data_IF_782898113836
#
_entry.id   IF_782898113836
#
_cell.length_a   1.000
_cell.length_b   1.000
_cell.length_c   1.000
_cell.angle_alpha   90.00
_cell.angle_beta   90.00
_cell.angle_gamma   90.00
#
_symmetry.space_group_name_H-M   'P 1'
#
loop_
_entity.id
_entity.type
_entity.pdbx_description
1 polymer ?
#
# COMPACT_ATOMS: atom_id res chain seq x y z
N UNK A 1 -35.30 9.14 1.27
CA UNK A 1 -35.02 8.23 2.06
C UNK A 1 -33.71 8.38 2.49
N UNK A 2 -33.92 9.03 3.96
CA UNK A 2 -32.93 9.37 4.87
C UNK A 2 -32.18 7.96 5.14
N UNK A 3 -31.02 7.36 5.08
CA UNK A 3 -30.43 6.63 5.68
C UNK A 3 -30.15 6.47 7.05
N UNK A 4 -30.48 6.35 8.08
CA UNK A 4 -30.25 6.56 9.54
C UNK A 4 -29.37 5.34 9.72
N UNK A 5 -28.08 5.28 9.82
CA UNK A 5 -26.98 5.02 10.11
C UNK A 5 -27.02 4.90 11.73
N UNK A 6 -27.53 3.64 12.92
CA UNK A 6 -26.78 3.61 14.27
C UNK A 6 -25.00 3.98 14.31
N UNK A 7 -24.85 5.18 15.26
CA UNK A 7 -23.45 5.20 15.73
C UNK A 7 -22.41 4.43 15.32
N UNK A 8 -23.08 3.05 15.68
CA UNK A 8 -21.71 2.00 15.91
C UNK A 8 -22.06 1.47 14.64
N UNK A 9 -23.11 0.62 13.90
CA UNK A 9 -22.79 0.54 12.43
C UNK A 9 -21.85 1.75 11.56
N UNK A 10 -21.85 3.55 11.51
CA UNK A 10 -20.81 4.11 11.25
C UNK A 10 -19.82 3.77 11.19
N UNK A 11 -19.37 3.54 12.76
CA UNK A 11 -18.01 3.13 13.35
C UNK A 11 -17.32 1.86 12.47
N UNK A 12 -18.37 0.93 12.70
CA UNK A 12 -17.60 -0.48 11.86
C UNK A 12 -17.60 -0.29 9.98
N UNK A 13 -18.53 0.54 9.63
CA UNK A 13 -18.43 1.00 8.17
C UNK A 13 -16.63 1.46 7.73
N UNK A 14 -17.05 2.64 8.77
CA UNK A 14 -15.57 3.46 8.37
C UNK A 14 -14.25 2.62 8.70
N UNK A 15 -13.84 1.76 9.78
CA UNK A 15 -13.13 0.88 9.54
C UNK A 15 -12.66 0.10 8.59
N UNK A 16 -13.85 -1.09 8.17
CA UNK A 16 -13.59 -1.76 7.20
C UNK A 16 -13.33 -0.85 6.22
N UNK A 17 -14.02 0.12 5.41
CA UNK A 17 -13.53 1.22 4.56
C UNK A 17 -12.31 1.42 4.73
N UNK A 18 -11.95 1.90 5.52
CA UNK A 18 -9.80 2.13 6.11
C UNK A 18 -9.32 1.06 5.67
N UNK A 19 -9.57 0.10 6.40
CA UNK A 19 -9.00 -1.41 5.92
C UNK A 19 -8.98 -2.04 4.50
N UNK A 20 -10.23 -1.77 4.06
CA UNK A 20 -10.01 -2.47 2.38
C UNK A 20 -9.44 -1.16 1.28
N UNK A 21 -9.14 0.04 1.97
CA UNK A 21 -8.43 1.23 1.17
C UNK A 21 -7.08 0.72 1.50
N UNK A 22 -6.69 0.95 2.93
CA UNK A 22 -5.22 0.44 2.98
C UNK A 22 -4.89 -1.09 2.17
N UNK A 23 -5.56 -1.96 2.66
CA UNK A 23 -5.05 -3.24 1.29
C UNK A 23 -5.14 -3.09 -0.05
N UNK A 24 -5.99 -2.13 -0.63
CA UNK A 24 -5.59 -1.81 -1.93
C UNK A 24 -5.05 -0.71 -2.39
N UNK A 25 -4.63 -0.33 -1.23
CA UNK A 25 -3.40 1.30 -1.99
C UNK A 25 -2.20 0.69 -1.36
N UNK A 26 -2.14 0.23 -0.18
CA UNK A 26 -0.65 -0.44 0.37
C UNK A 26 0.37 -0.61 -0.87
N UNK A 27 1.30 0.37 -1.16
CA UNK A 27 2.54 -0.57 -2.09
C UNK A 27 3.23 -1.75 -0.97
N UNK A 28 3.45 -2.49 -2.28
CA UNK A 28 3.58 -3.66 -2.09
C UNK A 28 5.14 -3.60 -0.89
N UNK A 29 5.84 -4.40 -0.64
CA UNK A 29 6.77 -4.36 0.28
C UNK A 29 8.12 -3.68 -1.17
N UNK A 30 8.76 -2.79 -0.19
CA UNK A 30 10.19 -2.11 -1.23
C UNK A 30 11.27 -2.34 -0.94
N UNK A 31 12.02 -3.18 -2.42
CA UNK A 31 13.08 -3.35 -2.11
C UNK A 31 14.60 -2.49 -2.61
N UNK A 32 15.76 -2.73 -1.65
CA UNK A 32 17.09 -2.06 -2.52
C UNK A 32 17.86 -2.38 -3.59
N UNK A 33 17.28 -1.76 -4.81
CA UNK A 33 18.51 -2.55 -5.75
C UNK A 33 19.28 -1.22 -5.77
N UNK A 34 20.77 -1.91 -6.14
CA UNK A 34 21.99 -1.45 -6.32
C UNK A 34 21.99 -1.29 -8.02
N UNK A 35 21.66 -0.39 -8.40
CA UNK A 35 21.98 0.45 -9.77
C UNK A 35 23.07 1.39 -9.87
N UNK A 36 23.57 1.19 -11.30
CA UNK A 36 24.45 1.72 -11.57
C UNK A 36 23.86 3.36 -12.32
N UNK A 37 24.14 4.76 -11.73
CA UNK A 37 23.68 5.51 -12.21
C UNK A 37 24.76 6.72 -13.08
N UNK A 38 24.79 7.14 -13.63
CA UNK A 38 26.03 8.18 -14.62
C UNK A 38 26.88 7.66 -13.80
N UNK A 39 27.55 6.00 -13.84
CA UNK A 39 28.80 5.53 -13.01
C UNK A 39 29.04 5.72 -11.40
N UNK A 40 28.07 5.95 -10.73
CA UNK A 40 27.24 6.00 -9.23
C UNK A 40 26.80 4.95 -8.90
N UNK A 41 27.32 3.96 -8.39
CA UNK A 41 26.24 3.18 -7.49
C UNK A 41 25.51 3.95 -6.54
N UNK A 42 23.83 3.76 -6.87
CA UNK A 42 23.18 3.81 -6.06
C UNK A 42 22.26 2.91 -5.85
N UNK A 43 21.17 2.97 -4.15
CA UNK A 43 20.43 2.13 -3.69
C UNK A 43 19.02 2.39 -4.67
N UNK A 44 18.37 2.34 -4.83
CA UNK A 44 17.47 2.72 -5.48
C UNK A 44 15.85 1.63 -5.15
N UNK A 45 15.14 2.31 -4.38
CA UNK A 45 13.72 1.90 -3.89
C UNK A 45 12.98 1.07 -5.67
N UNK A 46 12.67 -0.22 -5.29
CA UNK A 46 12.21 -1.06 -6.56
C UNK A 46 10.86 -1.76 -5.70
N UNK A 47 9.83 -2.25 -6.10
CA UNK A 47 8.76 -3.20 -5.63
C UNK A 47 9.33 -4.42 -5.55
N UNK A 48 9.41 -5.43 -4.50
CA UNK A 48 10.00 -6.27 -4.17
C UNK A 48 9.28 -7.45 -4.82
N UNK A 49 8.23 -6.87 -5.86
CA UNK A 49 7.69 -8.11 -6.68
C UNK A 49 8.00 -8.53 -7.98
N UNK A 50 8.83 -7.26 -8.43
CA UNK A 50 9.83 -7.09 -9.38
C UNK A 50 11.17 -7.91 -9.11
N UNK A 51 11.48 -7.80 -8.22
CA UNK A 51 13.07 -7.94 -7.60
C UNK A 51 13.10 -9.44 -7.62
N UNK A 52 12.25 -10.08 -6.61
CA UNK A 52 12.31 -11.03 -6.14
C UNK A 52 11.62 -12.07 -6.79
N UNK A 53 12.07 -12.72 -7.99
CA UNK A 53 11.53 -13.72 -8.89
C UNK A 53 10.64 -15.31 -7.94
N UNK A 54 9.62 -15.19 -8.26
CA UNK A 54 9.02 -16.29 -7.50
C UNK A 54 9.63 -17.61 -7.85
#
# INVERSE_FOLDING_TARGET
MIVRLEPITAIVVAVLLAWAWNTATAPGPVCQVQEQHQGKTVLVPRPCADVLPK
#
